data_IF_687969812762
#
_entry.id   IF_687969812762
#
_cell.length_a   1.000
_cell.length_b   1.000
_cell.length_c   1.000
_cell.angle_alpha   90.00
_cell.angle_beta   90.00
_cell.angle_gamma   90.00
#
_symmetry.space_group_name_H-M   'P 1'
#
loop_
_entity.id
_entity.type
_entity.pdbx_description
1 polymer ?
2 polymer ?
3 non-polymer ?
4 non-polymer ?
5 water ?
#
# COMPACT_ATOMS: atom_id res chain seq x y z
N UNK A 1 -4.16 17.82 2.63
CA UNK A 1 -4.53 17.94 1.18
C UNK A 1 -3.37 17.43 0.32
N UNK A 2 -3.56 16.33 -0.40
CA UNK A 2 -2.45 15.81 -1.19
C UNK A 2 -2.25 16.53 -2.52
N UNK A 3 -1.00 16.81 -2.88
CA UNK A 3 -0.73 17.44 -4.15
C UNK A 3 0.50 16.78 -4.76
N UNK A 4 0.40 16.42 -6.02
CA UNK A 4 1.52 15.80 -6.71
C UNK A 4 1.96 16.78 -7.82
N UNK A 5 3.26 17.11 -7.86
CA UNK A 5 3.78 18.05 -8.86
C UNK A 5 4.90 17.38 -9.62
N UNK A 6 4.74 17.29 -10.93
CA UNK A 6 5.76 16.64 -11.76
C UNK A 6 6.44 17.61 -12.70
N UNK A 7 7.64 17.25 -13.12
CA UNK A 7 8.34 18.07 -14.09
C UNK A 7 9.19 17.12 -14.93
N UNK A 8 9.77 17.66 -16.02
CA UNK A 8 10.57 16.84 -16.91
C UNK A 8 9.69 16.58 -18.10
N UNK A 9 10.04 15.58 -18.91
CA UNK A 9 9.22 15.31 -20.08
C UNK A 9 9.57 16.30 -21.18
N UNK A 10 8.66 16.48 -22.13
CA UNK A 10 8.93 17.38 -23.22
C UNK A 10 8.94 16.55 -24.50
N UNK A 11 9.62 17.01 -25.53
CA UNK A 11 9.66 16.26 -26.78
C UNK A 11 11.05 15.72 -27.01
N UNK A 12 11.15 14.65 -27.78
CA UNK A 12 12.43 14.02 -28.02
C UNK A 12 12.33 13.17 -29.29
N UNK A 13 13.47 12.82 -29.86
CA UNK A 13 13.47 11.98 -31.07
C UNK A 13 13.45 10.54 -30.59
N UNK A 14 12.88 9.66 -31.40
CA UNK A 14 12.84 8.24 -31.10
C UNK A 14 14.28 7.81 -30.80
N UNK A 15 14.44 6.87 -29.86
CA UNK A 15 15.78 6.45 -29.45
C UNK A 15 16.34 7.32 -28.31
N UNK A 16 15.74 8.49 -28.12
CA UNK A 16 16.20 9.37 -27.05
C UNK A 16 15.63 9.00 -25.68
N UNK A 17 16.02 9.78 -24.67
CA UNK A 17 15.58 9.59 -23.30
C UNK A 17 15.03 10.88 -22.72
N UNK A 18 14.24 10.71 -21.66
CA UNK A 18 13.65 11.78 -20.86
C UNK A 18 13.63 11.25 -19.42
N UNK A 19 13.62 12.17 -18.47
CA UNK A 19 13.57 11.77 -17.07
C UNK A 19 12.42 12.57 -16.47
N UNK A 20 11.48 11.87 -15.85
CA UNK A 20 10.36 12.57 -15.23
C UNK A 20 10.57 12.54 -13.70
N UNK A 21 10.10 13.55 -13.00
CA UNK A 21 10.22 13.52 -11.55
C UNK A 21 8.91 14.01 -10.98
N UNK A 22 8.58 13.57 -9.77
CA UNK A 22 7.33 13.95 -9.13
C UNK A 22 7.53 14.06 -7.65
N UNK A 23 6.98 15.13 -7.08
CA UNK A 23 7.09 15.45 -5.65
C UNK A 23 5.71 15.49 -5.01
N UNK A 24 5.55 14.78 -3.91
CA UNK A 24 4.26 14.79 -3.23
C UNK A 24 4.36 15.79 -2.10
N UNK A 25 3.34 16.59 -1.93
CA UNK A 25 3.31 17.52 -0.82
C UNK A 25 1.99 17.31 -0.07
N UNK A 26 1.96 17.66 1.22
CA UNK A 26 0.74 17.47 1.97
C UNK A 26 0.64 16.19 2.80
N UNK A 27 1.64 15.30 2.75
CA UNK A 27 1.58 14.05 3.57
C UNK A 27 2.40 14.18 4.82
N UNK A 28 2.03 13.43 5.87
CA UNK A 28 2.90 13.44 7.06
C UNK A 28 3.58 12.05 7.17
N UNK A 29 2.86 11.06 6.62
CA UNK A 29 3.24 9.66 6.59
C UNK A 29 2.75 9.20 5.23
N UNK A 30 3.59 8.43 4.56
CA UNK A 30 3.25 7.93 3.24
C UNK A 30 3.72 8.94 2.23
N UNK A 31 3.28 8.83 0.96
CA UNK A 31 2.37 7.77 0.46
C UNK A 31 2.94 6.39 0.53
N UNK A 32 2.08 5.39 0.34
CA UNK A 32 2.52 3.99 0.40
C UNK A 32 3.10 3.65 -0.93
N UNK A 33 2.41 4.09 -1.99
CA UNK A 33 2.84 3.85 -3.36
C UNK A 33 2.95 5.14 -4.16
N UNK A 34 3.84 5.16 -5.14
CA UNK A 34 3.90 6.26 -6.08
C UNK A 34 4.11 5.58 -7.45
N UNK A 35 3.53 6.15 -8.49
CA UNK A 35 3.67 5.50 -9.78
C UNK A 35 3.43 6.45 -10.92
N UNK A 36 3.61 5.91 -12.12
CA UNK A 36 3.39 6.64 -13.31
C UNK A 36 2.36 5.89 -14.17
N UNK A 37 1.44 6.64 -14.75
CA UNK A 37 0.42 6.12 -15.67
C UNK A 37 0.54 7.05 -16.90
N UNK A 38 -0.09 6.70 -18.01
CA UNK A 38 -0.02 7.62 -19.16
C UNK A 38 -1.30 7.43 -19.98
N UNK A 39 -1.62 8.41 -20.82
CA UNK A 39 -2.80 8.36 -21.64
C UNK A 39 -2.48 8.99 -22.99
N UNK A 40 -2.44 8.16 -24.02
CA UNK A 40 -2.17 8.62 -25.39
C UNK A 40 -3.47 9.28 -25.93
N UNK A 41 -3.38 10.03 -27.03
CA UNK A 41 -4.59 10.66 -27.57
C UNK A 41 -5.78 9.73 -27.84
N UNK A 42 -6.93 10.07 -27.26
CA UNK A 42 -8.13 9.29 -27.47
C UNK A 42 -8.18 7.91 -26.84
N UNK A 43 -7.15 7.56 -26.08
CA UNK A 43 -7.08 6.23 -25.46
C UNK A 43 -7.42 6.21 -23.98
N UNK A 44 -7.54 4.99 -23.41
CA UNK A 44 -7.82 4.86 -21.97
C UNK A 44 -6.47 5.09 -21.27
N UNK A 45 -6.50 5.58 -20.03
CA UNK A 45 -5.25 5.78 -19.28
C UNK A 45 -4.72 4.36 -18.95
N UNK A 46 -3.41 4.13 -18.98
CA UNK A 46 -2.88 2.80 -18.66
C UNK A 46 -1.70 2.95 -17.67
N UNK A 47 -1.31 1.86 -17.02
CA UNK A 47 -0.23 1.95 -16.07
C UNK A 47 1.14 1.87 -16.76
N UNK A 48 2.14 2.50 -16.15
CA UNK A 48 3.48 2.47 -16.70
C UNK A 48 4.46 1.80 -15.74
N UNK A 49 4.52 2.33 -14.51
CA UNK A 49 5.47 1.85 -13.53
C UNK A 49 5.00 2.31 -12.14
N UNK A 50 5.36 1.52 -11.13
CA UNK A 50 5.00 1.80 -9.75
C UNK A 50 6.13 1.32 -8.83
N UNK A 51 6.11 1.80 -7.59
CA UNK A 51 7.13 1.47 -6.62
C UNK A 51 6.55 1.60 -5.21
N UNK A 52 6.91 0.66 -4.35
CA UNK A 52 6.50 0.71 -2.95
C UNK A 52 7.43 1.72 -2.30
N UNK A 53 6.90 2.74 -1.61
CA UNK A 53 7.82 3.68 -1.00
C UNK A 53 8.50 2.97 0.14
N UNK A 54 7.81 1.96 0.65
CA UNK A 54 8.33 1.16 1.74
C UNK A 54 8.96 -0.10 1.16
N UNK A 55 10.27 -0.02 0.89
CA UNK A 55 10.96 -1.17 0.33
C UNK A 55 11.52 -0.97 -1.07
N UNK A 56 11.00 0.01 -1.81
CA UNK A 56 11.53 0.21 -3.13
C UNK A 56 11.31 -0.85 -4.19
N UNK A 57 10.47 -1.86 -3.93
CA UNK A 57 10.21 -2.89 -4.96
C UNK A 57 9.47 -2.18 -6.12
N UNK A 58 9.89 -2.45 -7.35
CA UNK A 58 9.34 -1.81 -8.55
C UNK A 58 8.47 -2.73 -9.37
N UNK A 59 7.56 -2.14 -10.17
CA UNK A 59 6.63 -2.89 -11.01
C UNK A 59 6.55 -2.13 -12.34
N UNK A 60 6.54 -2.87 -13.45
CA UNK A 60 6.50 -2.26 -14.79
C UNK A 60 5.44 -2.90 -15.68
N UNK A 61 4.84 -2.08 -16.54
CA UNK A 61 3.90 -2.62 -17.52
C UNK A 61 4.81 -3.31 -18.55
N UNK A 62 4.32 -4.39 -19.16
CA UNK A 62 5.14 -5.08 -20.16
C UNK A 62 5.62 -4.18 -21.30
N UNK A 63 4.85 -3.13 -21.61
CA UNK A 63 5.22 -2.25 -22.71
C UNK A 63 6.48 -1.43 -22.47
N UNK A 64 6.92 -1.26 -21.23
CA UNK A 64 8.10 -0.44 -21.02
C UNK A 64 9.26 -1.14 -20.34
N UNK A 65 9.07 -2.43 -20.01
CA UNK A 65 10.09 -3.24 -19.33
C UNK A 65 11.41 -3.24 -20.06
N UNK A 66 12.47 -2.97 -19.31
CA UNK A 66 13.80 -2.93 -19.88
C UNK A 66 14.17 -1.58 -20.44
N UNK A 67 13.22 -0.67 -20.58
CA UNK A 67 13.52 0.65 -21.14
C UNK A 67 13.37 1.76 -20.10
N UNK A 68 12.37 1.59 -19.21
CA UNK A 68 12.06 2.58 -18.17
C UNK A 68 12.49 2.07 -16.81
N UNK A 69 12.94 3.00 -15.98
CA UNK A 69 13.34 2.64 -14.63
C UNK A 69 12.67 3.64 -13.68
N UNK A 70 11.93 3.12 -12.72
CA UNK A 70 11.31 3.98 -11.74
C UNK A 70 12.17 3.91 -10.46
N UNK A 71 12.33 5.03 -9.76
CA UNK A 71 13.12 5.06 -8.53
C UNK A 71 12.46 6.07 -7.55
N UNK A 72 12.86 6.01 -6.29
CA UNK A 72 12.25 6.88 -5.27
C UNK A 72 13.29 7.46 -4.34
N UNK A 73 12.87 8.45 -3.59
CA UNK A 73 13.71 9.04 -2.55
C UNK A 73 12.63 9.19 -1.50
N UNK A 74 12.51 8.17 -0.65
CA UNK A 74 11.50 8.05 0.40
C UNK A 74 11.43 9.26 1.36
N UNK A 75 12.59 9.68 1.87
CA UNK A 75 12.65 10.81 2.80
C UNK A 75 12.15 12.11 2.18
N UNK A 76 12.31 12.28 0.87
CA UNK A 76 11.87 13.50 0.20
C UNK A 76 10.52 13.32 -0.54
N UNK A 77 9.90 12.16 -0.40
CA UNK A 77 8.60 11.88 -1.05
C UNK A 77 8.61 12.23 -2.50
N UNK A 78 9.61 11.75 -3.20
CA UNK A 78 9.74 12.05 -4.61
C UNK A 78 9.94 10.77 -5.38
N UNK A 79 9.42 10.72 -6.59
CA UNK A 79 9.59 9.52 -7.41
C UNK A 79 10.13 10.02 -8.77
N UNK A 80 10.88 9.15 -9.45
CA UNK A 80 11.49 9.46 -10.75
C UNK A 80 11.22 8.35 -11.76
N UNK A 81 11.10 8.72 -13.03
CA UNK A 81 10.92 7.75 -14.10
C UNK A 81 11.96 8.07 -15.19
N UNK A 82 12.98 7.21 -15.30
CA UNK A 82 14.02 7.35 -16.32
C UNK A 82 13.49 6.61 -17.55
N UNK A 83 13.32 7.32 -18.65
CA UNK A 83 12.79 6.72 -19.87
C UNK A 83 13.86 6.68 -20.99
N UNK A 84 14.35 5.49 -21.28
CA UNK A 84 15.35 5.30 -22.33
C UNK A 84 14.70 4.66 -23.51
N UNK A 85 15.37 4.75 -24.66
CA UNK A 85 14.90 4.13 -25.91
C UNK A 85 13.46 4.47 -26.20
N UNK A 86 13.12 5.75 -26.18
CA UNK A 86 11.73 6.16 -26.42
C UNK A 86 11.33 5.91 -27.86
N UNK A 87 10.05 5.66 -28.06
CA UNK A 87 9.50 5.41 -29.39
C UNK A 87 8.24 6.27 -29.53
N UNK A 88 7.82 6.52 -30.79
CA UNK A 88 6.63 7.31 -31.08
C UNK A 88 5.45 6.83 -30.27
N UNK A 89 5.38 5.51 -30.10
CA UNK A 89 4.30 4.87 -29.33
C UNK A 89 4.24 5.28 -27.84
N UNK A 90 5.32 5.89 -27.32
CA UNK A 90 5.36 6.30 -25.92
C UNK A 90 4.82 7.72 -25.72
N UNK A 91 4.43 8.38 -26.83
CA UNK A 91 3.88 9.73 -26.80
C UNK A 91 2.59 9.67 -26.00
N UNK A 92 2.43 10.58 -25.04
CA UNK A 92 1.23 10.56 -24.22
C UNK A 92 1.35 11.60 -23.13
N UNK A 93 0.24 11.80 -22.38
CA UNK A 93 0.25 12.69 -21.21
C UNK A 93 0.62 11.68 -20.10
N UNK A 94 1.67 11.98 -19.33
CA UNK A 94 2.11 11.10 -18.24
C UNK A 94 1.61 11.65 -16.91
N UNK A 95 1.11 10.77 -16.06
CA UNK A 95 0.58 11.21 -14.76
C UNK A 95 1.32 10.56 -13.58
N UNK A 96 1.70 11.39 -12.63
CA UNK A 96 2.31 10.96 -11.40
C UNK A 96 1.11 10.53 -10.56
N UNK A 97 1.21 9.43 -9.82
CA UNK A 97 0.11 9.01 -8.93
C UNK A 97 0.61 8.44 -7.60
N UNK A 98 -0.23 8.49 -6.57
CA UNK A 98 0.13 7.97 -5.26
C UNK A 98 -1.06 7.31 -4.59
N UNK A 99 -0.76 6.28 -3.77
CA UNK A 99 -1.77 5.57 -2.98
C UNK A 99 -1.42 6.03 -1.56
N UNK A 100 -2.37 6.70 -0.89
CA UNK A 100 -2.16 7.25 0.44
C UNK A 100 -2.49 6.29 1.60
N UNK A 101 -3.07 5.16 1.27
CA UNK A 101 -3.44 4.21 2.32
C UNK A 101 -2.17 3.57 2.89
N UNK A 102 -2.04 3.57 4.23
CA UNK A 102 -0.87 2.90 4.81
C UNK A 102 -1.42 1.52 5.13
N UNK A 103 -1.20 0.59 4.22
CA UNK A 103 -1.73 -0.76 4.42
C UNK A 103 -1.20 -1.45 5.69
N UNK A 104 -2.02 -2.31 6.28
CA UNK A 104 -1.64 -3.05 7.48
C UNK A 104 -0.71 -4.17 7.10
N UNK A 105 -1.15 -4.99 6.17
CA UNK A 105 -0.28 -6.08 5.77
C UNK A 105 0.40 -5.61 4.46
N UNK A 106 1.38 -6.36 4.00
CA UNK A 106 2.12 -5.96 2.81
C UNK A 106 1.21 -5.80 1.59
N UNK A 107 1.42 -4.74 0.81
CA UNK A 107 0.62 -4.45 -0.39
C UNK A 107 1.55 -4.20 -1.60
N UNK A 108 1.30 -4.87 -2.71
CA UNK A 108 2.16 -4.67 -3.89
C UNK A 108 1.67 -3.51 -4.72
N UNK A 109 2.48 -2.47 -4.80
CA UNK A 109 2.04 -1.30 -5.52
C UNK A 109 1.78 -1.49 -7.01
N UNK A 110 2.26 -2.60 -7.57
CA UNK A 110 2.00 -2.83 -8.98
C UNK A 110 0.54 -3.22 -9.26
N UNK A 111 -0.19 -3.60 -8.22
CA UNK A 111 -1.61 -3.99 -8.38
C UNK A 111 -2.45 -2.96 -9.13
N UNK A 112 -2.31 -1.68 -8.79
CA UNK A 112 -3.08 -0.63 -9.45
C UNK A 112 -2.70 -0.39 -10.91
N UNK A 113 -1.48 -0.73 -11.29
CA UNK A 113 -1.03 -0.51 -12.66
C UNK A 113 -1.92 -1.10 -13.76
N UNK A 114 -2.51 -2.27 -13.51
CA UNK A 114 -3.36 -2.92 -14.51
C UNK A 114 -4.85 -2.97 -14.16
N UNK A 115 -5.21 -2.47 -12.98
CA UNK A 115 -6.62 -2.46 -12.58
C UNK A 115 -7.12 -1.03 -12.64
N UNK A 116 -6.81 -0.35 -13.74
CA UNK A 116 -7.22 1.05 -13.93
C UNK A 116 -6.87 2.01 -12.79
N UNK A 117 -5.68 1.85 -12.21
CA UNK A 117 -5.30 2.76 -11.13
C UNK A 117 -5.99 2.57 -9.78
N UNK A 118 -6.64 1.42 -9.57
CA UNK A 118 -7.34 1.13 -8.31
C UNK A 118 -6.43 1.38 -7.09
N UNK A 119 -6.89 2.15 -6.12
CA UNK A 119 -6.07 2.41 -4.93
C UNK A 119 -5.29 3.71 -5.05
N UNK A 120 -4.99 4.14 -6.27
CA UNK A 120 -4.23 5.38 -6.43
C UNK A 120 -5.22 6.51 -6.34
N UNK A 121 -5.29 7.09 -5.15
CA UNK A 121 -6.23 8.17 -4.86
C UNK A 121 -5.73 9.57 -5.21
N UNK A 122 -4.44 9.76 -5.48
CA UNK A 122 -3.97 11.12 -5.81
C UNK A 122 -3.26 11.14 -7.16
N UNK A 123 -3.48 12.21 -7.91
CA UNK A 123 -2.99 12.31 -9.26
C UNK A 123 -2.41 13.64 -9.61
N UNK A 124 -1.35 13.65 -10.43
CA UNK A 124 -0.80 14.92 -10.89
C UNK A 124 -1.71 15.44 -12.01
N UNK A 125 -1.45 16.66 -12.48
CA UNK A 125 -2.26 17.27 -13.55
C UNK A 125 -1.94 16.65 -14.92
N UNK A 126 -0.76 16.06 -15.04
CA UNK A 126 -0.39 15.43 -16.29
C UNK A 126 0.72 16.20 -16.96
N UNK A 127 1.72 15.46 -17.48
CA UNK A 127 2.89 16.02 -18.15
C UNK A 127 3.04 15.42 -19.56
N UNK A 128 3.12 16.29 -20.56
CA UNK A 128 3.23 15.84 -21.94
C UNK A 128 4.59 15.32 -22.31
N UNK A 129 4.58 14.16 -22.97
CA UNK A 129 5.79 13.56 -23.50
C UNK A 129 5.48 13.30 -25.00
N UNK A 130 6.35 13.76 -25.88
CA UNK A 130 6.15 13.58 -27.32
C UNK A 130 7.40 13.02 -27.95
N UNK A 131 7.29 11.89 -28.62
CA UNK A 131 8.47 11.30 -29.20
C UNK A 131 8.34 11.33 -30.71
N UNK A 132 9.26 12.01 -31.37
CA UNK A 132 9.26 12.14 -32.83
C UNK A 132 9.55 10.82 -33.53
N UNK A 133 9.01 10.69 -34.72
CA UNK A 133 9.19 9.48 -35.51
C UNK A 133 10.59 9.44 -36.11
N UNK B 1 -0.62 -19.38 19.23
CA UNK B 1 -1.96 -19.90 19.61
C UNK B 1 -2.95 -19.77 18.44
N UNK B 2 -3.75 -20.82 18.22
CA UNK B 2 -4.77 -20.73 17.18
C UNK B 2 -6.04 -20.51 17.98
N UNK B 3 -6.65 -19.35 17.84
CA UNK B 3 -7.89 -19.07 18.60
C UNK B 3 -9.10 -19.72 17.98
N UNK B 4 -10.09 -20.01 18.80
CA UNK B 4 -11.36 -20.47 18.27
C UNK B 4 -12.05 -19.12 17.91
N UNK B 5 -13.02 -19.16 17.00
CA UNK B 5 -13.74 -18.00 16.54
C UNK B 5 -14.34 -17.18 17.70
N UNK B 6 -15.13 -17.85 18.53
CA UNK B 6 -15.77 -17.12 19.65
C UNK B 6 -14.78 -16.68 20.70
N UNK B 7 -13.73 -17.47 20.86
CA UNK B 7 -12.71 -17.15 21.84
C UNK B 7 -11.99 -15.86 21.40
N UNK B 8 -11.72 -15.71 20.11
CA UNK B 8 -11.07 -14.52 19.60
C UNK B 8 -12.02 -13.32 19.73
N UNK B 9 -13.29 -13.55 19.35
CA UNK B 9 -14.32 -12.51 19.44
C UNK B 9 -14.36 -12.00 20.89
N UNK B 10 -14.41 -12.91 21.85
CA UNK B 10 -14.44 -12.53 23.27
C UNK B 10 -13.21 -11.71 23.63
N UNK B 11 -12.02 -12.15 23.20
CA UNK B 11 -10.79 -11.42 23.55
C UNK B 11 -10.73 -10.04 22.89
N UNK B 12 -11.22 -9.92 21.66
CA UNK B 12 -11.19 -8.63 20.97
C UNK B 12 -12.15 -7.66 21.63
N UNK B 13 -13.30 -8.15 22.06
CA UNK B 13 -14.28 -7.28 22.74
C UNK B 13 -13.66 -6.77 24.07
N UNK B 14 -13.03 -7.66 24.85
CA UNK B 14 -12.36 -7.30 26.13
C UNK B 14 -11.31 -6.20 25.89
N UNK B 15 -10.64 -6.22 24.73
CA UNK B 15 -9.62 -5.22 24.39
C UNK B 15 -10.15 -4.03 23.61
N UNK B 16 -11.50 -3.94 23.55
CA UNK B 16 -12.12 -2.78 22.94
C UNK B 16 -12.28 -2.64 21.44
N UNK B 17 -12.25 -3.73 20.67
CA UNK B 17 -12.46 -3.58 19.22
C UNK B 17 -13.93 -3.55 18.85
N UNK B 18 -14.82 -3.88 19.78
CA UNK B 18 -16.23 -3.86 19.42
C UNK B 18 -16.69 -2.42 19.12
N UNK B 19 -16.99 -2.16 17.84
CA UNK B 19 -17.41 -0.84 17.35
C UNK B 19 -16.25 0.19 17.32
N UNK B 20 -15.01 -0.27 17.32
CA UNK B 20 -13.91 0.67 17.29
C UNK B 20 -13.88 1.36 15.94
N UNK B 21 -13.90 2.70 15.99
CA UNK B 21 -13.82 3.52 14.77
C UNK B 21 -14.89 3.21 13.70
N UNK B 22 -16.11 2.87 14.17
CA UNK B 22 -17.19 2.58 13.27
C UNK B 22 -17.29 1.13 12.79
N UNK B 23 -16.40 0.25 13.27
CA UNK B 23 -16.39 -1.15 12.84
C UNK B 23 -16.88 -2.12 13.92
N UNK B 24 -18.05 -2.72 13.71
CA UNK B 24 -18.59 -3.67 14.69
C UNK B 24 -17.62 -4.84 14.78
N UNK B 25 -17.64 -5.53 15.92
CA UNK B 25 -16.73 -6.65 16.23
C UNK B 25 -16.44 -7.72 15.13
N UNK B 26 -17.51 -8.16 14.46
CA UNK B 26 -17.43 -9.14 13.42
C UNK B 26 -16.45 -8.75 12.35
N UNK B 27 -16.32 -7.44 12.09
CA UNK B 27 -15.36 -6.98 11.09
C UNK B 27 -13.96 -7.46 11.45
N UNK B 28 -13.60 -7.34 12.74
CA UNK B 28 -12.26 -7.68 13.16
C UNK B 28 -12.01 -9.16 13.19
N UNK B 29 -13.01 -9.93 13.59
CA UNK B 29 -12.88 -11.38 13.64
C UNK B 29 -12.72 -11.88 12.17
N UNK B 30 -13.50 -11.32 11.27
CA UNK B 30 -13.45 -11.70 9.87
C UNK B 30 -12.09 -11.35 9.22
N UNK B 31 -11.55 -10.18 9.57
CA UNK B 31 -10.24 -9.74 9.05
C UNK B 31 -9.19 -10.76 9.52
N UNK B 32 -9.22 -11.11 10.80
CA UNK B 32 -8.28 -12.07 11.38
C UNK B 32 -8.42 -13.46 10.71
N UNK B 33 -9.64 -13.87 10.43
CA UNK B 33 -9.83 -15.14 9.75
C UNK B 33 -9.03 -15.15 8.41
N UNK B 34 -9.25 -14.16 7.56
CA UNK B 34 -8.64 -14.14 6.25
C UNK B 34 -7.17 -13.73 6.23
N UNK B 35 -6.69 -13.14 7.34
CA UNK B 35 -5.27 -12.79 7.42
C UNK B 35 -4.43 -13.94 8.00
N UNK B 36 -4.90 -14.56 9.09
CA UNK B 36 -4.09 -15.58 9.79
C UNK B 36 -4.78 -16.88 10.12
N UNK B 37 -6.06 -16.98 9.77
CA UNK B 37 -6.85 -18.15 10.13
C UNK B 37 -6.80 -18.28 11.68
N UNK B 38 -6.78 -17.13 12.36
CA UNK B 38 -6.81 -17.05 13.83
C UNK B 38 -5.52 -17.53 14.51
N UNK B 39 -4.45 -17.72 13.72
CA UNK B 39 -3.19 -18.18 14.33
C UNK B 39 -2.30 -16.99 14.73
N UNK B 40 -2.11 -16.74 16.04
CA UNK B 40 -1.24 -15.62 16.45
C UNK B 40 0.19 -15.76 15.94
N UNK B 41 0.63 -17.00 15.61
CA UNK B 41 2.03 -17.16 15.14
C UNK B 41 2.24 -17.02 13.64
N UNK B 42 1.17 -16.71 12.92
CA UNK B 42 1.30 -16.53 11.48
C UNK B 42 2.31 -15.40 11.13
N UNK B 43 3.16 -15.66 10.14
CA UNK B 43 4.07 -14.64 9.60
C UNK B 43 4.19 -14.92 8.09
N UNK B 44 4.49 -13.88 7.32
CA UNK B 44 4.71 -14.01 5.90
C UNK B 44 5.79 -13.02 5.52
N UNK B 45 6.74 -13.53 4.74
CA UNK B 45 7.88 -12.79 4.27
C UNK B 45 7.55 -12.10 2.95
N UNK B 46 7.90 -10.82 2.82
CA UNK B 46 7.65 -10.07 1.58
C UNK B 46 8.95 -9.84 0.80
N UNK B 47 8.80 -9.48 -0.47
CA UNK B 47 9.96 -9.27 -1.34
C UNK B 47 10.88 -8.14 -0.92
N UNK B 48 10.37 -7.20 -0.13
CA UNK B 48 11.21 -6.08 0.31
C UNK B 48 11.94 -6.40 1.64
N UNK B 49 11.85 -7.67 2.09
CA UNK B 49 12.52 -8.05 3.32
C UNK B 49 11.68 -7.79 4.59
N UNK B 50 10.51 -7.17 4.43
CA UNK B 50 9.67 -6.94 5.61
C UNK B 50 8.92 -8.25 5.87
N UNK B 51 8.19 -8.30 6.98
CA UNK B 51 7.44 -9.49 7.37
C UNK B 51 6.08 -9.04 7.93
N UNK B 52 5.04 -9.82 7.71
CA UNK B 52 3.68 -9.52 8.22
C UNK B 52 3.53 -10.46 9.42
N UNK B 53 3.03 -9.93 10.52
CA UNK B 53 2.94 -10.68 11.77
C UNK B 53 1.61 -10.77 12.47
N UNK B 54 1.30 -11.96 12.97
CA UNK B 54 0.14 -12.07 13.81
C UNK B 54 -1.22 -12.28 13.22
N UNK B 55 -2.21 -12.26 14.11
CA UNK B 55 -3.59 -12.53 13.68
C UNK B 55 -4.06 -11.56 12.64
N UNK B 56 -3.50 -10.35 12.62
CA UNK B 56 -3.95 -9.39 11.61
C UNK B 56 -2.85 -9.07 10.60
N UNK B 57 -1.76 -9.85 10.63
CA UNK B 57 -0.67 -9.70 9.64
C UNK B 57 -0.14 -8.29 9.46
N UNK B 58 0.26 -7.70 10.58
CA UNK B 58 0.76 -6.34 10.59
C UNK B 58 2.21 -6.34 10.06
N UNK B 59 2.47 -5.44 9.12
CA UNK B 59 3.74 -5.29 8.38
C UNK B 59 4.90 -4.51 9.05
N UNK B 60 6.08 -5.13 9.02
CA UNK B 60 7.26 -4.55 9.68
C UNK B 60 7.93 -3.37 8.98
N UNK B 61 7.56 -3.07 7.75
CA UNK B 61 8.18 -1.92 7.10
C UNK B 61 7.62 -0.61 7.67
N UNK B 62 6.42 -0.69 8.26
CA UNK B 62 5.68 0.47 8.74
C UNK B 62 5.30 0.48 10.21
N UNK B 63 4.81 -0.67 10.68
CA UNK B 63 4.21 -0.78 12.01
C UNK B 63 4.96 -1.32 13.20
N UNK B 64 6.00 -2.11 12.99
CA UNK B 64 6.67 -2.64 14.18
C UNK B 64 8.11 -2.81 13.83
N UNK B 65 8.93 -3.07 14.83
CA UNK B 65 10.36 -3.25 14.55
C UNK B 65 10.79 -4.70 14.71
N UNK B 66 11.45 -5.25 13.70
CA UNK B 66 12.05 -6.59 13.85
C UNK B 66 13.56 -6.49 13.54
N UNK B 67 14.05 -5.27 13.25
CA UNK B 67 15.47 -5.08 12.99
C UNK B 67 15.98 -5.55 11.64
N UNK B 68 15.14 -6.20 10.85
CA UNK B 68 15.62 -6.74 9.57
C UNK B 68 15.67 -5.77 8.40
N UNK B 69 15.03 -4.62 8.51
CA UNK B 69 15.04 -3.65 7.42
C UNK B 69 15.39 -2.29 8.02
N UNK B 70 16.69 -2.07 8.29
CA UNK B 70 17.19 -0.84 8.88
C UNK B 70 16.62 0.41 8.24
N UNK B 71 16.13 1.34 9.06
CA UNK B 71 15.56 2.55 8.49
C UNK B 71 14.03 2.49 8.30
N UNK B 72 13.41 1.34 8.61
CA UNK B 72 11.97 1.22 8.43
C UNK B 72 11.26 1.87 9.60
N UNK B 73 9.96 2.07 9.49
CA UNK B 73 9.22 2.66 10.59
C UNK B 73 8.72 1.60 11.56
N UNK B 74 8.39 2.05 12.77
CA UNK B 74 7.84 1.25 13.85
C UNK B 74 6.71 2.16 14.40
N UNK B 75 5.67 2.39 13.59
CA UNK B 75 4.58 3.26 14.01
C UNK B 75 3.81 2.85 15.27
N UNK B 76 3.75 1.55 15.56
CA UNK B 76 3.06 1.07 16.76
C UNK B 76 4.02 1.00 17.95
N UNK B 77 5.31 1.31 17.69
CA UNK B 77 6.34 1.30 18.71
C UNK B 77 6.37 0.02 19.53
N UNK B 78 6.49 -1.10 18.84
CA UNK B 78 6.61 -2.40 19.47
C UNK B 78 7.51 -3.31 18.62
N UNK B 79 8.09 -4.34 19.26
CA UNK B 79 8.93 -5.34 18.59
C UNK B 79 7.88 -6.19 17.84
N UNK B 80 8.16 -6.58 16.62
CA UNK B 80 7.15 -7.34 15.87
C UNK B 80 6.78 -8.64 16.58
N UNK B 81 7.73 -9.18 17.33
CA UNK B 81 7.45 -10.43 18.04
C UNK B 81 6.26 -10.31 19.01
N UNK B 82 6.01 -9.11 19.55
CA UNK B 82 4.87 -8.98 20.48
C UNK B 82 3.56 -9.31 19.72
N UNK B 83 3.61 -9.24 18.38
CA UNK B 83 2.40 -9.49 17.56
C UNK B 83 2.16 -10.99 17.30
N UNK B 84 3.05 -11.83 17.82
CA UNK B 84 2.92 -13.28 17.66
C UNK B 84 2.50 -13.92 19.01
N UNK B 85 2.36 -13.09 20.04
CA UNK B 85 1.99 -13.57 21.38
C UNK B 85 0.60 -14.20 21.47
N UNK B 86 0.42 -15.16 22.40
CA UNK B 86 -0.91 -15.76 22.61
C UNK B 86 -1.84 -14.68 23.24
N UNK B 87 -1.26 -13.61 23.77
CA UNK B 87 -2.03 -12.49 24.34
C UNK B 87 -2.12 -11.47 23.16
N UNK B 88 -3.32 -11.22 22.69
CA UNK B 88 -3.52 -10.35 21.53
C UNK B 88 -3.47 -8.84 21.80
N UNK B 89 -3.09 -8.44 23.01
CA UNK B 89 -3.06 -7.01 23.34
C UNK B 89 -2.24 -6.18 22.36
N UNK B 90 -1.01 -6.59 22.08
CA UNK B 90 -0.18 -5.80 21.16
C UNK B 90 -0.85 -5.74 19.75
N UNK B 91 -1.37 -6.86 19.23
CA UNK B 91 -2.02 -6.80 17.91
C UNK B 91 -3.24 -5.86 17.89
N UNK B 92 -4.00 -5.89 18.98
CA UNK B 92 -5.19 -5.08 19.08
C UNK B 92 -4.82 -3.60 19.14
N UNK B 93 -3.86 -3.23 20.00
CA UNK B 93 -3.45 -1.83 20.13
C UNK B 93 -2.88 -1.28 18.84
N UNK B 94 -2.12 -2.12 18.13
CA UNK B 94 -1.52 -1.68 16.89
C UNK B 94 -2.60 -1.55 15.80
N UNK B 95 -3.54 -2.50 15.76
CA UNK B 95 -4.66 -2.44 14.82
C UNK B 95 -5.48 -1.15 15.06
N UNK B 96 -5.62 -0.73 16.34
CA UNK B 96 -6.37 0.51 16.62
C UNK B 96 -5.57 1.71 16.04
N UNK B 97 -4.25 1.66 16.13
CA UNK B 97 -3.42 2.73 15.56
C UNK B 97 -3.55 2.70 14.04
N UNK B 98 -3.56 1.51 13.45
CA UNK B 98 -3.67 1.44 11.99
C UNK B 98 -4.97 2.08 11.51
N UNK B 99 -6.09 1.76 12.15
CA UNK B 99 -7.36 2.37 11.76
C UNK B 99 -7.51 3.74 12.49
N UNK B 100 -6.85 4.79 12.02
CA UNK B 100 -7.02 6.10 12.63
C UNK B 100 -6.83 7.07 11.50
N UNK B 101 -7.44 8.25 11.63
CA UNK B 101 -7.46 9.33 10.61
C UNK B 101 -8.30 8.88 9.39
N UNK B 102 -7.69 8.89 8.21
CA UNK B 102 -8.40 8.48 7.00
C UNK B 102 -8.10 7.06 6.60
N UNK B 103 -7.38 6.36 7.46
CA UNK B 103 -7.00 4.97 7.22
C UNK B 103 -8.13 4.07 7.82
N UNK B 104 -9.08 3.53 7.01
CA UNK B 104 -10.08 2.65 7.61
C UNK B 104 -9.63 1.18 7.57
N UNK B 105 -10.55 0.21 7.73
CA UNK B 105 -10.14 -1.19 7.63
C UNK B 105 -9.72 -1.57 6.19
N UNK B 106 -9.82 -0.64 5.26
CA UNK B 106 -9.37 -0.89 3.88
C UNK B 106 -7.86 -1.13 3.90
N UNK B 107 -7.19 -0.70 4.96
CA UNK B 107 -5.78 -0.96 5.14
C UNK B 107 -5.52 -2.48 5.07
N UNK B 108 -6.57 -3.27 5.34
CA UNK B 108 -6.45 -4.74 5.23
C UNK B 108 -7.19 -5.12 3.93
N UNK B 109 -6.43 -5.41 2.87
CA UNK B 109 -7.08 -5.79 1.62
C UNK B 109 -8.02 -7.00 1.77
N UNK B 110 -7.59 -8.01 2.53
CA UNK B 110 -8.46 -9.20 2.68
C UNK B 110 -9.79 -8.80 3.35
N UNK B 111 -9.76 -7.82 4.25
CA UNK B 111 -11.02 -7.38 4.88
C UNK B 111 -11.88 -6.74 3.80
N UNK B 112 -11.27 -5.86 3.00
CA UNK B 112 -12.00 -5.19 1.95
C UNK B 112 -12.62 -6.23 1.00
N UNK B 113 -11.84 -7.24 0.61
CA UNK B 113 -12.34 -8.22 -0.34
C UNK B 113 -13.22 -9.33 0.22
N UNK B 114 -12.97 -9.75 1.44
CA UNK B 114 -13.76 -10.90 1.95
C UNK B 114 -14.78 -10.60 3.05
N UNK B 115 -14.71 -9.41 3.65
CA UNK B 115 -15.56 -9.06 4.80
C UNK B 115 -16.43 -7.84 4.61
N UNK B 116 -15.85 -6.80 4.03
CA UNK B 116 -16.57 -5.55 3.84
C UNK B 116 -17.90 -5.82 3.14
N UNK B 117 -18.97 -5.26 3.71
CA UNK B 117 -20.29 -5.40 3.13
C UNK B 117 -20.93 -6.76 3.33
N UNK B 118 -20.30 -7.67 4.04
CA UNK B 118 -20.95 -8.96 4.24
C UNK B 118 -21.66 -8.90 5.58
N UNK B 119 -22.38 -9.95 5.91
CA UNK B 119 -23.06 -9.93 7.20
C UNK B 119 -22.00 -10.26 8.26
N UNK B 120 -21.17 -9.28 8.60
CA UNK B 120 -20.11 -9.54 9.57
C UNK B 120 -20.55 -9.96 10.97
N UNK B 121 -21.78 -9.65 11.36
CA UNK B 121 -22.26 -10.07 12.70
C UNK B 121 -22.32 -11.61 12.83
N UNK B 122 -22.39 -12.31 11.71
CA UNK B 122 -22.37 -13.78 11.73
C UNK B 122 -21.09 -14.30 12.43
N UNK B 123 -19.98 -13.57 12.35
CA UNK B 123 -18.74 -14.02 12.99
C UNK B 123 -18.82 -14.04 14.49
N UNK B 124 -19.77 -13.33 15.06
CA UNK B 124 -19.86 -13.36 16.50
C UNK B 124 -21.11 -14.09 16.98
N UNK B 125 -21.88 -14.59 16.01
CA UNK B 125 -23.12 -15.29 16.29
C UNK B 125 -22.86 -16.55 17.10
N UNK B 126 -23.63 -16.73 18.17
CA UNK B 126 -23.48 -17.93 18.99
C UNK B 126 -22.36 -17.85 19.99
N UNK B 127 -21.72 -16.68 20.07
CA UNK B 127 -20.64 -16.51 20.98
C UNK B 127 -21.13 -15.93 22.29
N UNK B 128 -20.48 -16.33 23.36
CA UNK B 128 -20.86 -15.84 24.67
C UNK B 128 -20.05 -14.54 24.79
N UNK B 129 -20.65 -13.43 24.37
CA UNK B 129 -19.99 -12.12 24.43
C UNK B 129 -20.67 -11.23 25.45
X LIG C 1 -5.52 4.64 -1.83
X LIG D 1 7.88 8.58 1.79
X LIG E 1 -11.66 8.42 -27.47
X LIG F 1 2.13 14.64 -13.95
X LIG F 1 2.21 15.78 -14.44
X LIG F 1 1.26 14.15 -13.21
X LIG G 1 9.98 -1.52 11.15
X LIG H 1 -7.43 4.86 15.48
X LIG I 1 -2.42 -11.21 4.23
X LIG J 1 -0.61 -17.68 7.58
X LIG J 1 -0.23 -16.95 6.64
X LIG J 1 0.04 -18.32 8.42
X LIG K 1 14.57 -2.12 11.19
X LIG K 1 13.98 -1.03 11.20
X LIG K 1 14.13 -3.23 10.82
X LIG L 1 -4.15 -8.75 2.62
X LIG L 1 -4.79 -8.02 3.38
X LIG L 1 -3.09 -9.36 2.82
X LIG M 1 -11.62 6.77 17.20
X LIG M 1 -10.42 6.63 16.90
X LIG M 1 -12.51 5.90 17.38
X LIG N 1 -4.64 4.94 17.99
X LIG N 1 -4.33 4.25 18.97
X LIG N 1 -5.68 5.59 17.76
X LIG O 1 5.12 -10.62 -1.01
X LIG O 1 6.20 -10.03 -1.28
X LIG O 1 4.60 -10.94 0.11
X LIG P 1 -14.75 -21.05 19.25
X LIG P 1 -15.62 -20.74 18.37
X LIG P 1 -14.21 -20.38 20.18
X LIG Q 1 -17.25 -22.10 14.85
X LIG Q 1 -18.38 -22.57 14.65
X LIG Q 1 -16.43 -21.64 14.04
#
# INVERSE_FOLDING_TARGET
DVQLQASGGGSVQAGGSLRLSCAASGYTIGPYCMGWFRQAPGKEREGVAAINMGGGITYYADSVKGRFTISQDNAKNTVYLLMNSLEPEDTAIYYCAADSTIYASYYECGHGLSTGGYGYDSWGQGTQVTVSS
KVFGRCELAAAMKRHGLDNYRGYSLGNWVCAAKFESNFNTQATNRNTDGSTDYGILQINSRWWCNDGRTPGSRNLCNIPCSALLSSDITASVNCAKKIVSDGNGMNAWVAWRNRCKGTDVQAWIRGCRL
NA NA
NA NA
NA NA
FMT C O1 O2
NA NA
NA NA
NA NA
FMT C O1 O2
FMT C O1 O2
FMT C O1 O2
FMT C O1 O2
FMT C O1 O2
FMT C O1 O2
FMT C O1 O2
FMT C O1 O2
#
